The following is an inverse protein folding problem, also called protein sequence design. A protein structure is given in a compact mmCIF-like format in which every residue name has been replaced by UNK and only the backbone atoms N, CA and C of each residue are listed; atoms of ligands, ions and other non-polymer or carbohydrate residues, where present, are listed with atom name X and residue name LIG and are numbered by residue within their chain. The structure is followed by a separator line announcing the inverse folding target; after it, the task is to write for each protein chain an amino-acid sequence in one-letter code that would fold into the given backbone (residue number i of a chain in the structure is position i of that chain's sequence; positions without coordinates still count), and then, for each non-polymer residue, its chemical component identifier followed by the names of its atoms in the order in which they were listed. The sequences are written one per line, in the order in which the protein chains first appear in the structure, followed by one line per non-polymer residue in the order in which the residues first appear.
data_IF_287608622834
#
_entry.id   IF_287608622834
#
_cell.length_a   1.000
_cell.length_b   1.000
_cell.length_c   1.000
_cell.angle_alpha   90.00
_cell.angle_beta   90.00
_cell.angle_gamma   90.00
#
_symmetry.space_group_name_H-M   'P 1'
#
loop_
_entity.id
_entity.type
_entity.pdbx_description
1 polymer ?
#
# COMPACT_ATOMS: atom_id res chain seq x y z
N UNK A 1 -11.73 -2.11 9.55
CA UNK A 1 -11.62 -3.00 8.71
C UNK A 1 -11.45 -4.50 9.39
N UNK A 2 -11.90 -5.76 9.55
CA UNK A 2 -11.85 -7.17 10.03
C UNK A 2 -10.70 -7.53 10.69
N UNK A 3 -10.40 -8.07 11.90
CA UNK A 3 -9.48 -8.84 12.25
C UNK A 3 -8.49 -9.25 11.71
N UNK A 4 -8.85 -10.41 10.35
CA UNK A 4 -7.89 -10.87 9.91
C UNK A 4 -6.87 -10.13 8.64
N UNK A 5 -8.13 -8.95 8.18
CA UNK A 5 -7.47 -8.39 7.14
C UNK A 5 -6.07 -7.21 7.68
N UNK A 6 -6.49 -7.56 8.79
CA UNK A 6 -4.91 -6.10 10.29
C UNK A 6 -4.15 -7.26 10.90
N UNK A 7 -4.15 -8.62 10.67
CA UNK A 7 -3.25 -9.93 10.56
C UNK A 7 -2.66 -9.67 9.54
N UNK A 8 -3.30 -9.99 8.29
CA UNK A 8 -2.78 -9.87 6.81
C UNK A 8 -1.82 -8.69 6.58
N UNK A 9 -2.68 -7.53 6.99
CA UNK A 9 -1.54 -6.51 6.74
C UNK A 9 0.06 -6.43 8.13
N UNK A 10 0.06 -6.50 8.51
CA UNK A 10 1.15 -6.56 9.57
C UNK A 10 1.76 -7.56 9.14
N UNK A 11 1.40 -9.07 8.41
CA UNK A 11 2.33 -10.06 8.14
C UNK A 11 3.27 -9.46 6.49
N UNK A 12 2.30 -8.54 5.47
CA UNK A 12 3.04 -8.35 4.82
C UNK A 12 3.29 -6.98 5.01
N UNK A 13 3.59 -6.26 5.80
CA UNK A 13 4.10 -5.16 5.93
C UNK A 13 5.57 -5.58 6.44
N UNK A 14 6.23 -6.71 7.26
CA UNK A 14 7.46 -6.96 7.83
C UNK A 14 7.76 -7.49 6.10
N UNK A 15 7.05 -8.50 5.81
CA UNK A 15 7.66 -8.45 4.20
C UNK A 15 8.25 -7.58 3.24
N UNK A 16 7.35 -6.56 3.30
CA UNK A 16 7.33 -5.33 2.23
C UNK A 16 8.56 -4.56 3.04
N UNK A 17 8.68 -4.81 4.14
CA UNK A 17 10.07 -3.30 5.13
C UNK A 17 11.58 -4.39 4.79
N UNK A 18 11.43 -6.27 4.84
CA UNK A 18 12.45 -6.88 4.28
C UNK A 18 12.48 -6.25 3.19
N UNK A 19 11.86 -6.31 2.38
CA UNK A 19 12.07 -6.00 0.42
C UNK A 19 12.42 -4.86 0.59
N UNK A 20 12.27 -3.81 1.13
CA UNK A 20 12.60 -2.20 1.04
C UNK A 20 13.95 -2.04 1.76
N UNK A 21 14.91 -3.08 2.62
CA UNK A 21 15.64 -3.04 3.35
C UNK A 21 16.98 -3.44 2.60
N UNK A 22 16.77 -4.45 1.51
CA UNK A 22 17.39 -4.90 0.69
C UNK A 22 17.34 -4.45 -1.01
N UNK A 23 16.63 -3.18 -1.03
CA UNK A 23 16.10 -2.90 -2.31
C UNK A 23 16.10 -1.17 -1.86
N UNK A 24 17.47 -0.33 -2.34
CA UNK A 24 17.30 1.07 -1.80
C UNK A 24 16.71 1.47 -3.09
N UNK A 25 16.71 1.25 -4.17
CA UNK A 25 15.99 1.77 -4.92
C UNK A 25 14.57 1.80 -4.95
N UNK A 26 13.92 0.76 -4.42
CA UNK A 26 12.36 1.35 -3.56
C UNK A 26 12.49 2.20 -2.85
N UNK A 27 13.06 2.15 -1.64
CA UNK A 27 13.22 3.10 -0.83
C UNK A 27 12.78 4.58 -1.29
N UNK A 28 14.17 4.92 -2.37
CA UNK A 28 13.83 6.36 -3.31
C UNK A 28 12.60 6.71 -3.23
N UNK A 29 11.56 5.61 -3.70
CA UNK A 29 10.14 5.94 -4.53
C UNK A 29 9.06 6.20 -3.17
N UNK A 30 9.57 6.30 -2.02
CA UNK A 30 8.48 5.94 -0.79
C UNK A 30 9.03 7.28 -0.24
N UNK A 31 8.14 8.73 -0.66
CA UNK A 31 8.22 10.43 -0.06
C UNK A 31 8.06 10.43 1.27
N UNK A 32 8.92 11.32 2.06
CA UNK A 32 8.91 11.35 3.23
C UNK A 32 7.56 11.58 4.05
N UNK A 33 6.97 10.76 4.92
CA UNK A 33 5.58 10.85 5.38
C UNK A 33 4.28 10.46 4.67
N UNK A 34 4.65 9.96 3.49
CA UNK A 34 3.93 8.97 2.69
C UNK A 34 3.65 7.73 3.08
N UNK A 35 2.14 7.56 3.01
CA UNK A 35 1.20 6.61 3.84
C UNK A 35 1.75 5.02 2.60
N UNK A 36 1.84 4.17 3.13
CA UNK A 36 1.66 2.89 2.45
C UNK A 36 0.68 1.94 2.05
N UNK A 37 0.13 1.72 1.15
CA UNK A 37 -1.48 0.80 0.50
C UNK A 37 -0.45 -0.25 -0.02
N UNK A 38 -0.75 -1.26 0.85
CA UNK A 38 -0.21 -2.96 0.62
C UNK A 38 -1.38 -3.11 -0.31
N UNK A 39 -1.26 -4.20 -1.88
CA UNK A 39 -2.48 -4.46 -2.69
C UNK A 39 -1.54 -5.61 -2.73
N UNK A 40 -2.94 -7.30 -3.36
CA UNK A 40 -1.98 -8.10 -3.33
C UNK A 40 -2.84 -8.42 -4.59
N UNK A 41 -2.30 -9.63 -5.76
CA UNK A 41 -2.66 -9.64 -6.79
C UNK A 41 -3.90 -10.62 -6.62
N UNK A 42 -3.79 -11.83 -5.26
CA UNK A 42 -4.32 -12.71 -5.14
C UNK A 42 -5.10 -12.74 -4.16
N UNK A 43 -5.15 -11.21 -3.18
CA UNK A 43 -6.45 -11.38 -2.44
C UNK A 43 -7.04 -9.83 -2.48
N UNK A 44 -7.63 -9.89 -3.58
CA UNK A 44 -8.56 -8.87 -3.89
C UNK A 44 -9.21 -8.14 -2.36
N UNK A 45 -10.00 -8.99 -1.45
CA UNK A 45 -10.73 -8.27 -0.37
C UNK A 45 -9.84 -7.92 0.45
N UNK A 46 -8.51 -7.99 0.92
CA UNK A 46 -7.53 -7.22 1.36
C UNK A 46 -7.43 -5.84 0.77
N UNK A 47 -6.70 -6.23 -0.64
CA UNK A 47 -6.39 -4.64 -1.74
C UNK A 47 -7.67 -3.89 -1.82
N UNK A 48 -9.17 -3.96 -1.75
CA UNK A 48 -10.05 -3.19 -1.93
C UNK A 48 -10.35 -2.82 -0.12
N UNK A 49 -10.29 -3.39 0.73
CA UNK A 49 -10.53 -3.03 2.35
C UNK A 49 -9.30 -1.65 2.06
N UNK A 50 -8.00 -2.17 2.23
CA UNK A 50 -6.81 -1.29 2.03
C UNK A 50 -7.03 -0.23 1.33
N UNK A 51 -7.56 -0.36 -0.26
CA UNK A 51 -7.84 1.27 -1.17
C UNK A 51 -9.47 2.02 -0.72
N UNK A 52 -10.32 1.17 -0.01
CA UNK A 52 -11.61 2.18 0.70
C UNK A 52 -10.59 2.52 1.86
N UNK A 53 -10.03 2.50 2.87
CA UNK A 53 -9.45 3.34 3.76
C UNK A 53 -8.67 4.58 3.59
N UNK A 54 -7.87 4.17 2.42
CA UNK A 54 -7.27 5.31 1.25
C UNK A 54 -8.00 6.24 0.89
N UNK A 55 -9.25 5.93 0.64
CA UNK A 55 -9.79 6.37 -0.45
C UNK A 55 -10.60 7.47 1.14
N UNK A 56 -11.18 6.82 1.79
CA UNK A 56 -11.70 7.66 3.21
C UNK A 56 -10.70 8.06 3.85
N UNK A 57 -9.10 8.49 3.72
CA UNK A 57 -8.55 9.56 4.46
C UNK A 57 -8.49 11.01 4.12
N UNK A 58 -8.45 11.95 4.95
CA UNK A 58 -8.78 13.27 4.70
C UNK A 58 -7.62 13.73 3.66
N UNK A 59 -7.12 13.57 4.32
CA UNK A 59 -5.20 13.85 4.16
C UNK A 59 -4.12 12.60 4.11
N UNK A 60 -2.94 13.35 3.52
CA UNK A 60 -1.79 12.29 3.14
C UNK A 60 -1.24 12.26 1.98
N UNK A 61 0.01 11.59 1.33
CA UNK A 61 0.64 11.29 0.15
C UNK A 61 0.51 10.02 0.29
N UNK A 62 -0.04 9.20 -0.79
CA UNK A 62 0.23 7.92 -0.74
C UNK A 62 0.91 6.74 -1.77
N UNK A 63 1.40 5.83 -1.23
CA UNK A 63 2.26 4.98 -2.26
C UNK A 63 2.12 3.92 -2.36
N UNK A 64 1.96 3.09 -3.37
CA UNK A 64 1.05 1.22 -3.04
C UNK A 64 2.02 1.21 -3.21
N UNK A 65 2.06 0.04 -2.43
CA UNK A 65 2.95 -1.25 -2.54
C UNK A 65 2.33 -2.57 -3.05
N UNK A 66 2.30 -2.60 -4.48
CA UNK A 66 1.78 -3.84 -5.26
C UNK A 66 2.74 -5.15 -4.97
N UNK A 67 2.05 -6.43 -4.22
CA UNK A 67 2.62 -7.57 -4.21
C UNK A 67 1.94 -8.48 -5.11
N UNK A 68 2.75 -8.84 -5.94
CA UNK A 68 2.93 -10.08 -7.08
C UNK A 68 3.10 -11.26 -6.84
N UNK A 69 3.25 -12.72 -6.21
CA UNK A 69 3.52 -13.38 -6.45
C UNK A 69 5.21 -12.86 -5.31
N UNK A 70 6.30 -12.70 -5.75
CA UNK A 70 7.50 -13.10 -4.61
C UNK A 70 8.27 -11.41 -5.34
N UNK A 71 7.05 -10.76 -5.75
CA UNK A 71 7.75 -9.24 -6.55
C UNK A 71 6.98 -8.47 -5.99
N UNK A 72 7.52 -7.28 -5.28
CA UNK A 72 7.34 -6.08 -4.54
C UNK A 72 7.50 -5.18 -5.79
N UNK A 73 6.43 -3.84 -6.25
CA UNK A 73 6.02 -2.88 -6.94
C UNK A 73 5.94 -2.06 -6.62
N UNK A 74 6.60 -0.55 -6.17
CA UNK A 74 6.31 0.57 -5.43
C UNK A 74 5.78 1.72 -6.58
N UNK A 75 4.78 2.20 -6.87
CA UNK A 75 4.09 3.36 -7.40
C UNK A 75 3.63 4.40 -6.66
N UNK A 76 3.84 5.81 -6.47
CA UNK A 76 3.24 6.93 -6.13
C UNK A 76 1.33 6.47 -6.58
N UNK A 77 0.60 6.46 -5.76
CA UNK A 77 -1.12 6.60 -6.41
C UNK A 77 -1.01 8.05 -6.37
N UNK A 78 -1.12 8.94 -6.94
CA UNK A 78 -1.87 10.06 -7.27
C UNK A 78 -3.77 10.14 -6.01
N UNK A 79 -4.07 10.93 -5.79
CA UNK A 79 -5.03 11.19 -5.30
C UNK A 79 -5.94 11.86 -6.45
N UNK A 80 -6.74 10.83 -7.01
CA UNK A 80 -7.45 11.22 -8.22
C UNK A 80 -8.22 12.18 -7.84
N UNK A 81 -8.27 13.23 -8.41
CA UNK A 81 -9.24 14.48 -7.70
C UNK A 81 -10.35 14.25 -7.29
N UNK A 82 -10.92 14.12 -6.28
CA UNK A 82 -12.23 13.82 -5.92
C UNK A 82 -13.46 14.38 -7.05
N UNK A 83 -13.85 13.50 -8.07
CA UNK A 83 -15.05 14.10 -8.93
C UNK A 83 -15.82 14.97 -8.49
N UNK A 84 -15.95 16.06 -9.17
CA UNK A 84 -17.07 16.77 -9.10
C UNK A 84 -18.57 15.75 -8.96
N UNK A 85 -19.02 15.58 -8.07
CA UNK A 85 -20.92 15.49 -8.56
C UNK A 85 -21.28 15.41 -7.03
#
# INVERSE_FOLDING_TARGET
MPKDLIQKNIKLSHELDRYISNNPNAYRRIPKGAHIVITVTNDKKLSDANISLMRNSKSGQFVQAHKSRNRWVIKTLPKEKSQML
#
